data_IF_548299768572
#
_entry.id   IF_548299768572
#
_cell.length_a   1.000
_cell.length_b   1.000
_cell.length_c   1.000
_cell.angle_alpha   90.00
_cell.angle_beta   90.00
_cell.angle_gamma   90.00
#
_symmetry.space_group_name_H-M   'P 1'
#
loop_
_entity.id
_entity.type
_entity.pdbx_description
1 polymer ?
#
# COMPACT_ATOMS: atom_id res chain seq x y z
N UNK A 1 46.71 18.35 -16.13
CA UNK A 1 46.17 17.95 -15.47
C UNK A 1 44.49 17.24 -15.96
N UNK A 2 44.34 16.17 -15.91
CA UNK A 2 43.70 15.35 -17.05
C UNK A 2 41.94 15.41 -16.79
N UNK A 3 41.60 16.57 -17.57
CA UNK A 3 40.04 17.48 -17.45
C UNK A 3 38.93 16.35 -18.14
N UNK A 4 39.36 15.06 -18.57
CA UNK A 4 38.78 14.17 -19.08
C UNK A 4 37.92 13.05 -18.50
N UNK A 5 38.49 13.11 -16.91
CA UNK A 5 38.19 11.64 -16.09
C UNK A 5 37.31 12.61 -15.03
N UNK A 6 37.19 13.64 -14.72
CA UNK A 6 35.91 14.60 -14.54
C UNK A 6 34.91 14.51 -15.42
N UNK A 7 34.79 14.56 -16.11
CA UNK A 7 33.47 14.45 -17.29
C UNK A 7 32.85 13.23 -17.04
N UNK A 8 33.26 11.92 -17.32
CA UNK A 8 32.57 10.73 -17.00
C UNK A 8 32.45 10.52 -15.62
N UNK A 9 33.09 10.54 -14.66
CA UNK A 9 32.64 10.90 -13.14
C UNK A 9 31.21 11.38 -12.77
N UNK A 10 31.02 12.58 -13.50
CA UNK A 10 30.01 13.45 -13.59
C UNK A 10 28.99 12.85 -14.43
N UNK A 11 29.04 12.32 -15.57
CA UNK A 11 28.06 12.01 -16.28
C UNK A 11 27.62 10.82 -15.80
N UNK A 12 28.82 9.44 -15.14
CA UNK A 12 28.00 8.09 -13.94
C UNK A 12 27.49 8.42 -13.10
N UNK A 13 27.57 9.80 -12.13
CA UNK A 13 27.02 10.20 -11.45
C UNK A 13 24.99 10.28 -11.29
N UNK A 14 25.18 11.17 -12.41
CA UNK A 14 24.13 12.21 -13.48
C UNK A 14 23.45 10.77 -13.66
N UNK A 15 23.72 9.68 -14.52
CA UNK A 15 23.26 8.17 -15.02
C UNK A 15 22.38 7.42 -13.60
N UNK A 16 23.20 7.58 -12.66
CA UNK A 16 22.96 6.81 -11.71
C UNK A 16 22.05 7.57 -10.74
N UNK A 17 21.51 8.66 -10.71
CA UNK A 17 20.40 9.47 -10.55
C UNK A 17 19.22 9.10 -11.31
N UNK A 18 19.47 9.39 -12.54
CA UNK A 18 18.23 8.94 -13.11
C UNK A 18 17.66 7.43 -13.33
N UNK A 19 18.31 5.97 -12.92
CA UNK A 19 18.07 5.29 -12.68
C UNK A 19 17.27 4.66 -11.52
N UNK A 20 17.83 5.76 -10.36
CA UNK A 20 17.58 5.90 -8.95
C UNK A 20 15.82 6.53 -8.95
N UNK A 21 16.03 7.54 -9.71
CA UNK A 21 14.64 8.00 -9.80
C UNK A 21 13.32 7.19 -10.51
N UNK A 22 13.94 6.21 -12.01
CA UNK A 22 12.86 5.88 -12.83
C UNK A 22 12.70 4.42 -11.89
N UNK A 23 12.98 4.29 -9.94
CA UNK A 23 12.11 3.17 -9.71
C UNK A 23 10.97 4.19 -9.93
N UNK A 24 10.39 4.24 -10.59
CA UNK A 24 8.73 4.01 -10.22
C UNK A 24 8.59 3.84 -8.92
N UNK A 25 7.30 4.46 -8.28
CA UNK A 25 6.64 4.14 -7.39
C UNK A 25 5.99 3.11 -7.50
N UNK A 26 6.44 1.78 -7.03
CA UNK A 26 5.55 0.46 -7.38
C UNK A 26 4.55 1.22 -6.92
N UNK A 27 3.62 1.22 -7.13
CA UNK A 27 1.95 1.54 -7.09
C UNK A 27 1.64 -0.12 -7.15
N UNK A 28 1.69 -0.54 -6.12
CA UNK A 28 1.04 -1.55 -5.05
C UNK A 28 -0.22 -0.82 -5.17
N UNK A 29 -0.98 -1.02 -6.64
CA UNK A 29 -2.44 -0.43 -6.53
C UNK A 29 -3.31 -1.82 -6.00
N UNK A 30 -2.93 -1.26 -4.63
CA UNK A 30 -3.64 -2.43 -3.00
C UNK A 30 -5.31 -1.86 -3.76
N UNK A 31 -5.74 -2.72 -4.33
CA UNK A 31 -7.05 -2.75 -4.68
C UNK A 31 -7.92 -2.27 -3.90
N UNK A 32 -8.76 -1.30 -3.45
CA UNK A 32 -8.86 -0.65 -1.66
C UNK A 32 -9.44 -1.59 -0.98
N UNK A 33 -9.13 -2.61 -0.67
CA UNK A 33 -9.46 -3.96 -0.19
C UNK A 33 -10.57 -3.11 1.00
N UNK A 34 -11.99 -3.46 1.01
CA UNK A 34 -12.82 -2.65 1.67
C UNK A 34 -13.34 -3.71 2.64
N UNK A 35 -13.07 -3.35 3.73
CA UNK A 35 -13.36 -4.29 4.73
C UNK A 35 -15.04 -3.48 5.20
N UNK A 36 -15.50 -4.69 4.89
CA UNK A 36 -17.28 -4.60 5.21
C UNK A 36 -17.71 -4.92 6.76
N UNK A 37 -18.31 -4.50 7.18
CA UNK A 37 -18.52 -5.19 8.69
C UNK A 37 -20.01 -4.90 9.35
N UNK A 38 -20.39 -5.79 9.98
CA UNK A 38 -21.91 -6.11 10.04
C UNK A 38 -22.53 -4.57 11.22
N UNK A 39 -21.60 -4.19 11.70
CA UNK A 39 -21.74 -3.20 12.38
C UNK A 39 -21.00 -2.39 13.00
N UNK A 40 -20.97 -1.35 13.37
CA UNK A 40 -19.93 -0.03 14.25
C UNK A 40 -18.41 -0.66 15.05
N UNK A 41 -19.31 -1.75 15.76
CA UNK A 41 -18.23 -2.12 16.96
C UNK A 41 -17.42 -2.77 16.41
N UNK A 42 -17.84 -3.99 15.39
CA UNK A 42 -17.24 -4.99 14.41
C UNK A 42 -16.09 -3.97 13.24
N UNK A 43 -16.09 -2.84 13.28
CA UNK A 43 -15.33 -1.60 12.48
C UNK A 43 -14.59 -1.01 13.17
N UNK A 44 -14.74 -0.77 14.49
CA UNK A 44 -14.07 -0.33 15.91
C UNK A 44 -13.24 -1.76 15.82
N UNK A 45 -13.06 -2.72 16.30
CA UNK A 45 -12.39 -3.91 16.18
C UNK A 45 -11.24 -4.20 15.08
N UNK A 46 -12.02 -3.93 13.78
CA UNK A 46 -11.26 -4.24 12.69
C UNK A 46 -10.25 -2.72 12.24
N UNK A 47 -10.80 -1.43 12.69
CA UNK A 47 -10.18 -0.21 12.87
C UNK A 47 -8.73 -0.43 13.14
N UNK A 48 -8.84 -1.02 15.20
CA UNK A 48 -7.74 -1.19 15.85
C UNK A 48 -6.78 -2.51 15.74
N UNK A 49 -7.36 -3.62 14.93
CA UNK A 49 -6.58 -4.55 14.48
C UNK A 49 -5.55 -4.46 13.26
N UNK A 50 -6.34 -4.12 12.31
CA UNK A 50 -5.38 -3.83 10.48
C UNK A 50 -4.36 -2.70 11.12
N UNK A 51 -3.45 -1.51 11.64
CA UNK A 51 -2.32 -1.47 11.48
C UNK A 51 -1.20 -2.25 12.01
N UNK A 52 -1.73 -3.59 12.63
CA UNK A 52 -0.61 -3.89 13.32
C UNK A 52 -0.91 -5.65 12.76
N UNK A 53 -1.62 -6.16 12.33
CA UNK A 53 -2.29 -7.70 12.06
C UNK A 53 -2.79 -7.26 10.44
N UNK A 54 -2.50 -8.28 9.94
CA UNK A 54 -2.91 -8.64 8.10
C UNK A 54 -4.13 -8.41 8.40
N UNK A 55 -5.08 -7.67 7.16
CA UNK A 55 -6.53 -7.36 7.08
C UNK A 55 -7.53 -8.95 7.03
N UNK A 56 -7.02 -9.58 6.41
CA UNK A 56 -7.75 -10.74 6.62
C UNK A 56 -8.13 -11.43 7.63
N UNK A 57 -7.36 -11.20 8.87
CA UNK A 57 -7.12 -11.85 10.34
C UNK A 57 -7.79 -10.84 10.68
N UNK A 58 -7.62 -10.02 10.26
CA UNK A 58 -8.75 -9.07 11.11
C UNK A 58 -9.97 -8.73 11.14
N UNK A 59 -10.45 -9.37 10.04
CA UNK A 59 -11.74 -9.04 9.15
C UNK A 59 -12.70 -10.44 10.55
N UNK A 60 -11.47 -11.63 10.03
CA UNK A 60 -11.95 -12.98 10.56
C UNK A 60 -12.33 -13.05 12.71
N UNK A 61 -11.15 -12.10 12.81
CA UNK A 61 -11.50 -11.42 14.52
C UNK A 61 -12.19 -10.95 14.58
N UNK A 62 -12.96 -10.02 13.68
CA UNK A 62 -13.99 -8.64 14.25
C UNK A 62 -15.24 -8.96 13.07
N UNK A 63 -15.22 -10.28 12.70
CA UNK A 63 -16.34 -10.63 12.04
C UNK A 63 -16.91 -9.69 11.18
N UNK A 64 -15.63 -9.15 10.09
CA UNK A 64 -15.91 -8.47 8.60
C UNK A 64 -14.88 -9.41 7.97
N UNK A 65 -15.48 -8.63 6.77
CA UNK A 65 -14.81 -9.67 5.61
C UNK A 65 -14.49 -8.31 4.75
N UNK A 66 -13.31 -8.55 3.80
CA UNK A 66 -12.60 -8.15 3.17
C UNK A 66 -12.92 -8.03 1.76
N UNK A 67 -13.36 -7.17 0.82
CA UNK A 67 -13.61 -7.25 -0.81
C UNK A 67 -12.46 -6.79 -1.39
N UNK A 68 -12.18 -7.36 -2.69
CA UNK A 68 -11.74 -6.28 -3.01
C UNK A 68 -12.37 -5.39 -4.30
N UNK A 69 -13.44 -5.52 -4.16
CA UNK A 69 -14.35 -4.60 -5.42
C UNK A 69 -15.39 -4.74 -5.07
N UNK A 70 -16.44 -3.81 -4.69
CA UNK A 70 -17.35 -3.12 -5.14
C UNK A 70 -18.19 -2.50 -3.63
N UNK A 71 -19.18 -2.10 -3.28
CA UNK A 71 -19.67 -1.89 -2.14
C UNK A 71 -20.36 -3.07 -1.37
N UNK A 72 -20.22 -2.42 0.16
CA UNK A 72 -20.61 -3.07 1.22
C UNK A 72 -22.11 -3.67 0.80
N UNK A 73 -22.57 -4.96 0.94
CA UNK A 73 -24.22 -5.75 1.18
C UNK A 73 -24.73 -4.61 2.46
N UNK A 74 -25.60 -4.69 2.09
CA UNK A 74 -26.98 -3.30 3.62
C UNK A 74 -26.47 -4.55 5.06
N UNK A 75 -26.18 -5.47 5.00
CA UNK A 75 -26.30 -6.23 6.49
C UNK A 75 -24.53 -6.27 6.79
N UNK A 76 -23.72 -5.40 5.99
CA UNK A 76 -22.08 -5.31 6.12
C UNK A 76 -21.59 -3.95 5.77
N UNK A 77 -22.53 -3.33 5.60
CA UNK A 77 -22.18 -1.94 5.40
C UNK A 77 -21.08 -0.54 5.91
N UNK A 78 -21.20 -1.12 7.13
CA UNK A 78 -20.49 -0.20 8.08
C UNK A 78 -19.02 -0.53 7.67
#
# INVERSE_FOLDING_TARGET
MDGRKCLNKSVIMVALMIFLVAAAPIQVEAAKKQACCPNVAARACYAACSPFVIKETCAILCDCYVRDKGECPPDHHW
#
